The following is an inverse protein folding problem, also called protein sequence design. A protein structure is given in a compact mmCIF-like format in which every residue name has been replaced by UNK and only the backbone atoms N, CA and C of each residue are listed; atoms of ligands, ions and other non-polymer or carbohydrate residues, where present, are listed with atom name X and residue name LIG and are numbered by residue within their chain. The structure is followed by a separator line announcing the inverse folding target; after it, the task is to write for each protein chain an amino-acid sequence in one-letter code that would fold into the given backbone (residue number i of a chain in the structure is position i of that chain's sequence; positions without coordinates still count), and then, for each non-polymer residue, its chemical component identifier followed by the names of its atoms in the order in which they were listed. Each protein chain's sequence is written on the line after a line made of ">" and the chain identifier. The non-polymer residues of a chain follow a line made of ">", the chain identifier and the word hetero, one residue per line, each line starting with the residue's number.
data_IF_510320872920
#
_entry.id   IF_510320872920
#
_cell.length_a   1.000
_cell.length_b   1.000
_cell.length_c   1.000
_cell.angle_alpha   90.00
_cell.angle_beta   90.00
_cell.angle_gamma   90.00
#
_symmetry.space_group_name_H-M   'P 1'
#
loop_
_entity.id
_entity.type
_entity.pdbx_description
1 polymer ?
#
# COMPACT_ATOMS: atom_id res chain seq x y z
N UNK A 1 -7.76 1.19 -14.17
CA UNK A 1 -7.69 -0.66 -14.47
C UNK A 1 -7.17 -1.26 -12.92
N UNK A 2 -8.36 -2.13 -12.21
CA UNK A 2 -8.61 -2.64 -11.49
C UNK A 2 -7.07 -3.89 -11.34
N UNK A 3 -6.07 -3.46 -10.63
CA UNK A 3 -4.80 -4.55 -10.33
C UNK A 3 -5.34 -5.20 -9.13
N UNK A 4 -5.14 -6.25 -9.04
CA UNK A 4 -5.28 -7.10 -7.75
C UNK A 4 -4.12 -6.92 -7.03
N UNK A 5 -3.58 -6.44 -6.47
CA UNK A 5 -2.52 -6.62 -5.38
C UNK A 5 -2.77 -7.33 -3.65
N UNK A 6 -1.92 -8.44 -3.64
CA UNK A 6 -2.23 -9.25 -2.22
C UNK A 6 -0.51 -9.13 -1.77
N UNK A 7 -0.85 -8.28 -0.43
CA UNK A 7 0.04 -8.08 0.68
C UNK A 7 0.37 -9.17 1.68
N UNK A 8 1.97 -9.25 0.90
CA UNK A 8 2.65 -10.49 1.92
C UNK A 8 3.24 -10.45 2.87
N UNK A 9 3.53 -9.27 3.48
CA UNK A 9 4.08 -8.92 4.67
C UNK A 9 3.81 -6.91 4.73
N UNK A 10 3.14 -6.70 5.52
CA UNK A 10 3.15 -5.16 6.20
C UNK A 10 3.39 -4.90 7.71
N UNK A 11 3.51 -4.08 8.13
CA UNK A 11 4.00 -3.10 9.62
C UNK A 11 3.30 -2.06 10.02
N UNK A 12 2.63 -2.13 11.26
CA UNK A 12 1.85 -1.36 11.67
C UNK A 12 2.61 -0.41 12.29
N UNK A 13 1.84 1.02 11.50
CA UNK A 13 2.19 2.81 11.66
C UNK A 13 1.58 3.62 12.70
N UNK A 14 1.56 4.43 13.14
CA UNK A 14 0.87 4.83 14.40
C UNK A 14 0.49 6.24 13.77
N UNK A 15 -0.51 6.05 12.75
CA UNK A 15 -1.08 6.92 11.89
C UNK A 15 -2.25 6.64 11.92
N UNK A 16 -3.24 7.69 12.11
CA UNK A 16 -4.37 7.35 12.07
C UNK A 16 -5.02 8.52 10.65
N UNK A 17 -5.41 7.20 9.65
CA UNK A 17 -6.18 8.34 8.52
C UNK A 17 -7.41 7.05 8.02
N UNK A 18 -7.65 7.85 7.17
CA UNK A 18 -9.41 7.37 6.51
C UNK A 18 -9.07 5.45 6.04
N UNK A 19 -9.95 4.98 6.37
CA UNK A 19 -9.51 3.41 5.47
C UNK A 19 -8.93 3.61 4.14
N UNK A 20 -8.51 2.92 3.82
CA UNK A 20 -8.22 2.32 2.25
C UNK A 20 -7.02 3.82 2.32
N UNK A 21 -7.34 4.97 2.53
CA UNK A 21 -6.53 6.17 1.93
C UNK A 21 -4.64 6.07 2.07
N UNK A 22 -4.22 6.21 0.80
CA UNK A 22 -2.47 6.19 0.84
C UNK A 22 -2.31 7.64 2.01
N UNK A 23 -1.40 7.89 2.89
CA UNK A 23 -1.25 8.94 3.78
C UNK A 23 0.20 9.10 3.28
N UNK A 24 0.87 8.83 2.78
CA UNK A 24 2.35 9.20 2.37
C UNK A 24 2.98 8.04 1.26
N UNK A 25 4.11 8.73 0.72
CA UNK A 25 5.06 7.91 -0.50
C UNK A 25 5.29 6.33 -0.13
N UNK A 26 5.10 6.18 1.36
CA UNK A 26 5.60 5.08 1.38
C UNK A 26 4.87 3.47 1.43
N UNK A 27 3.48 3.98 0.60
CA UNK A 27 2.23 3.58 0.91
C UNK A 27 1.36 3.04 2.23
N UNK A 28 1.65 4.13 3.35
CA UNK A 28 1.11 3.75 4.48
C UNK A 28 -0.18 3.81 4.13
N UNK A 29 -0.95 2.63 4.15
CA UNK A 29 -2.79 2.77 4.12
C UNK A 29 -3.55 2.69 5.84
N UNK A 30 -4.68 4.08 5.41
CA UNK A 30 -5.27 4.17 6.75
C UNK A 30 -6.14 3.01 6.75
N UNK A 31 -6.23 2.46 8.40
CA UNK A 31 -7.56 1.88 8.74
C UNK A 31 -8.28 2.31 9.30
N UNK A 32 -8.52 3.54 9.23
CA UNK A 32 -9.59 3.83 10.39
C UNK A 32 -8.89 4.25 11.74
N UNK A 33 -7.82 3.40 12.42
CA UNK A 33 -7.65 3.41 13.75
C UNK A 33 -6.03 3.00 13.29
N UNK A 34 -5.34 3.41 13.21
CA UNK A 34 -3.87 3.40 12.95
C UNK A 34 -3.47 3.14 11.13
N UNK A 35 -2.38 2.68 10.80
CA UNK A 35 -2.24 2.52 9.22
C UNK A 35 -1.28 1.26 9.36
N UNK A 36 -1.49 0.74 8.00
CA UNK A 36 -0.47 -0.02 7.80
C UNK A 36 0.53 -0.09 6.53
N UNK A 37 1.77 -0.18 6.41
CA UNK A 37 2.50 -0.40 5.90
C UNK A 37 3.33 -1.04 5.17
N UNK A 38 2.51 -1.56 4.06
CA UNK A 38 3.08 -3.28 3.38
C UNK A 38 4.81 -3.20 2.68
N UNK A 39 5.56 -3.93 3.39
CA UNK A 39 6.90 -4.34 2.99
C UNK A 39 6.95 -5.00 2.07
N UNK A 40 6.08 -6.33 1.49
CA UNK A 40 6.31 -7.17 0.50
C UNK A 40 4.89 -7.19 -0.08
N UNK A 41 5.07 -7.20 -1.48
CA UNK A 41 3.40 -7.55 -2.14
C UNK A 41 3.74 -8.30 -3.14
N UNK A 42 2.46 -8.22 -3.92
CA UNK A 42 2.72 -9.68 -4.67
C UNK A 42 1.59 -9.18 -5.51
N UNK A 43 1.97 -8.68 -6.99
CA UNK A 43 1.18 -7.63 -8.20
C UNK A 43 0.39 -9.22 -8.71
N UNK A 44 -0.93 -9.26 -9.35
CA UNK A 44 -1.48 -10.38 -10.06
C UNK A 44 -0.69 -11.31 -11.14
N UNK A 45 -0.59 -12.09 -11.37
CA UNK A 45 0.79 -13.01 -12.52
C UNK A 45 2.24 -12.79 -12.67
N UNK A 46 2.16 -11.75 -11.16
CA UNK A 46 3.87 -11.33 -11.14
C UNK A 46 4.66 -12.09 -9.66
N UNK A 47 5.54 -12.09 -9.45
CA UNK A 47 6.37 -12.52 -8.49
C UNK A 47 5.89 -11.79 -7.17
N UNK A 48 6.41 -12.08 -6.42
CA UNK A 48 6.28 -11.01 -4.86
C UNK A 48 7.79 -9.78 -5.17
N UNK A 49 7.54 -9.05 -4.53
CA UNK A 49 8.45 -7.56 -4.94
C UNK A 49 7.95 -6.50 -3.42
N UNK A 50 9.19 -5.78 -3.24
CA UNK A 50 9.27 -4.91 -2.15
C UNK A 50 8.44 -3.77 -2.77
N UNK A 51 7.65 -3.20 -1.55
CA UNK A 51 7.28 -1.90 -1.46
C UNK A 51 7.80 -0.61 -2.41
N UNK A 52 9.15 -0.72 -2.41
CA UNK A 52 10.20 0.48 -3.69
C UNK A 52 10.34 -0.08 -4.88
N UNK A 53 10.05 -1.03 -4.88
CA UNK A 53 10.15 -2.14 -6.27
C UNK A 53 8.59 -1.26 -6.99
N UNK A 54 7.61 -1.67 -6.19
CA UNK A 54 6.35 -0.96 -6.67
C UNK A 54 5.92 -0.01 -6.88
N UNK A 55 6.38 0.87 -6.30
CA UNK A 55 6.24 2.07 -6.23
C UNK A 55 6.93 2.85 -7.51
N UNK A 56 8.17 2.02 -7.99
CA UNK A 56 9.14 2.60 -9.06
C UNK A 56 8.48 2.41 -10.01
N UNK A 57 7.92 1.37 -10.27
CA UNK A 57 7.22 1.37 -11.55
C UNK A 57 5.17 1.63 -11.24
N UNK A 58 5.18 1.41 -10.42
CA UNK A 58 3.56 2.14 -9.89
C UNK A 58 3.18 3.24 -9.47
N UNK A 59 3.39 4.48 -10.06
CA UNK A 59 3.56 5.75 -8.87
C UNK A 59 1.90 6.18 -8.61
N UNK A 60 1.79 5.45 -7.23
CA UNK A 60 0.19 5.76 -6.12
C UNK A 60 0.69 7.28 -5.69
N UNK A 61 -0.55 8.03 -6.00
CA UNK A 61 -0.75 9.26 -5.44
C UNK A 61 -1.33 9.32 -3.94
N UNK A 62 -0.15 10.22 -3.19
CA UNK A 62 -1.00 10.57 -1.75
C UNK A 62 -2.00 10.98 -1.55
N UNK A 63 -2.84 10.25 -0.58
CA UNK A 63 -4.57 10.69 -0.78
C UNK A 63 -5.54 10.02 -1.61
N UNK A 64 -4.47 9.12 -2.51
CA UNK A 64 -5.74 7.93 -3.16
C UNK A 64 -6.74 7.29 -2.44
N UNK A 65 -7.61 7.03 -2.77
CA UNK A 65 -8.34 5.76 -1.89
C UNK A 65 -8.44 4.69 -2.51
N UNK A 66 -7.74 3.20 -1.98
CA UNK A 66 -7.60 2.43 -2.67
C UNK A 66 -9.27 1.61 -2.17
N UNK A 67 -9.92 1.12 -3.43
CA UNK A 67 -11.15 0.79 -3.43
C UNK A 67 -10.98 -1.09 -3.85
#
# INVERSE_FOLDING_TARGET
>A
KNKRVKILKAIEVDIDAEPGKVVDDDLNIGCGNKSIRPIILKVEGKQSCSIDEFLLGNKISVGSILE
#
